data_IF_106886762745
#
_entry.id   IF_106886762745
#
_cell.length_a   1.000
_cell.length_b   1.000
_cell.length_c   1.000
_cell.angle_alpha   90.00
_cell.angle_beta   90.00
_cell.angle_gamma   90.00
#
_symmetry.space_group_name_H-M   'P 1'
#
loop_
_entity.id
_entity.type
_entity.pdbx_description
1 polymer ?
#
# COMPACT_ATOMS: atom_id res chain seq x y z
N UNK A 1 -30.43 -20.77 14.24
CA UNK A 1 -30.18 -22.46 13.27
C UNK A 1 -28.05 -22.77 13.43
N UNK A 2 -28.46 -23.84 13.61
CA UNK A 2 -26.91 -24.99 13.89
C UNK A 2 -25.90 -24.29 14.06
N UNK A 3 -25.28 -23.54 15.36
CA UNK A 3 -23.88 -23.89 16.08
C UNK A 3 -23.38 -25.70 15.67
N UNK A 4 -23.30 -25.71 14.46
CA UNK A 4 -22.64 -26.92 14.41
C UNK A 4 -21.05 -27.25 14.79
N UNK A 5 -20.67 -28.10 16.05
CA UNK A 5 -19.61 -28.24 16.78
C UNK A 5 -18.75 -28.51 15.43
N UNK A 6 -18.04 -27.54 14.82
CA UNK A 6 -17.11 -27.04 14.03
C UNK A 6 -15.87 -28.28 14.28
N UNK A 7 -15.89 -28.88 15.68
CA UNK A 7 -14.44 -29.58 16.02
C UNK A 7 -13.22 -28.34 16.33
N UNK A 8 -13.53 -26.53 15.95
CA UNK A 8 -12.07 -26.20 15.47
C UNK A 8 -11.43 -25.92 17.56
N UNK A 9 -9.85 -26.51 17.38
CA UNK A 9 -9.20 -25.91 18.62
C UNK A 9 -8.45 -24.82 18.34
N UNK A 10 -7.77 -24.72 17.17
CA UNK A 10 -6.57 -23.82 16.83
C UNK A 10 -6.95 -22.87 15.44
N UNK A 11 -6.81 -21.71 15.50
CA UNK A 11 -6.93 -20.93 14.11
C UNK A 11 -5.65 -19.97 14.08
N UNK A 12 -5.66 -19.74 13.12
CA UNK A 12 -4.21 -19.17 12.24
C UNK A 12 -5.03 -18.09 11.77
N UNK A 13 -4.80 -16.76 12.03
CA UNK A 13 -5.25 -15.60 11.03
C UNK A 13 -4.13 -14.94 10.53
N UNK A 14 -3.71 -14.83 9.22
CA UNK A 14 -2.73 -13.76 8.78
C UNK A 14 -3.15 -12.43 8.20
N UNK A 15 -2.77 -11.71 8.73
CA UNK A 15 -3.23 -10.33 8.20
C UNK A 15 -2.34 -8.86 8.23
N UNK A 16 -2.64 -8.18 7.73
CA UNK A 16 -1.60 -6.65 7.68
C UNK A 16 -1.51 -6.36 9.29
N UNK A 17 -0.34 -5.91 9.42
CA UNK A 17 0.05 -5.39 10.97
C UNK A 17 -0.80 -4.17 11.52
N UNK A 18 -1.34 -3.04 10.67
CA UNK A 18 -2.08 -2.34 10.44
C UNK A 18 -3.62 -2.69 12.00
N UNK A 19 -3.72 -3.80 11.04
CA UNK A 19 -5.03 -4.42 11.62
C UNK A 19 -5.49 -5.51 12.90
N UNK A 20 -4.21 -5.67 13.11
CA UNK A 20 -3.93 -6.87 13.93
C UNK A 20 -4.38 -6.41 15.41
N UNK A 21 -4.22 -5.32 15.66
CA UNK A 21 -5.40 -4.75 17.12
C UNK A 21 -6.64 -4.54 16.97
N UNK A 22 -7.13 -3.81 15.66
CA UNK A 22 -8.30 -4.40 15.30
C UNK A 22 -9.23 -5.89 15.56
N UNK A 23 -8.28 -6.69 15.04
CA UNK A 23 -8.83 -7.92 14.67
C UNK A 23 -8.92 -8.57 16.64
N UNK A 24 -8.17 -8.29 16.95
CA UNK A 24 -8.02 -8.56 18.63
C UNK A 24 -9.19 -7.46 19.47
N UNK A 25 -9.29 -6.55 19.29
CA UNK A 25 -10.70 -5.95 19.77
C UNK A 25 -12.35 -6.60 19.40
N UNK A 26 -12.18 -6.62 17.72
CA UNK A 26 -13.30 -7.18 17.27
C UNK A 26 -13.79 -8.87 18.14
N UNK A 27 -12.43 -9.87 18.59
CA UNK A 27 -12.76 -10.41 19.19
C UNK A 27 -13.37 -10.66 20.62
N UNK A 28 -13.22 -9.05 21.88
CA UNK A 28 -13.89 -8.82 22.79
C UNK A 28 -14.82 -8.49 22.59
N UNK A 29 -15.13 -7.68 21.41
CA UNK A 29 -16.41 -6.85 21.39
C UNK A 29 -17.39 -7.98 20.50
N UNK A 30 -17.53 -9.12 19.78
CA UNK A 30 -18.14 -9.93 19.58
C UNK A 30 -18.10 -10.89 20.45
N UNK A 31 -17.99 -10.73 21.98
CA UNK A 31 -18.01 -12.28 22.66
C UNK A 31 -19.57 -12.02 23.20
N UNK A 32 -19.94 -13.83 23.16
CA UNK A 32 -21.21 -13.92 23.55
C UNK A 32 -20.61 -14.31 25.20
N UNK A 33 -21.75 -13.49 25.54
CA UNK A 33 -21.82 -13.63 27.47
C UNK A 33 -21.67 -14.90 27.95
N UNK A 34 -22.19 -15.66 27.86
CA UNK A 34 -22.20 -17.32 27.77
C UNK A 34 -21.17 -18.09 27.61
N UNK A 35 -20.23 -17.44 26.94
CA UNK A 35 -18.86 -18.37 26.42
C UNK A 35 -17.47 -17.80 27.52
N UNK A 36 -16.97 -18.89 27.41
CA UNK A 36 -15.66 -18.52 27.86
C UNK A 36 -14.80 -17.54 27.11
N UNK A 37 -14.32 -16.29 27.41
CA UNK A 37 -13.41 -15.54 26.11
C UNK A 37 -12.37 -16.30 25.79
N UNK A 38 -12.29 -16.15 24.37
CA UNK A 38 -11.52 -17.00 23.67
C UNK A 38 -9.99 -16.57 23.70
N UNK A 39 -9.30 -17.65 23.81
CA UNK A 39 -7.75 -17.08 23.82
C UNK A 39 -7.26 -16.46 22.64
N UNK A 40 -6.94 -15.13 22.45
CA UNK A 40 -6.33 -14.47 21.36
C UNK A 40 -4.50 -13.79 21.67
N UNK A 41 -3.79 -14.59 20.85
CA UNK A 41 -2.08 -14.96 21.01
C UNK A 41 -2.04 -13.86 19.59
N UNK A 42 -0.92 -12.69 20.51
CA UNK A 42 -0.36 -11.63 19.27
C UNK A 42 0.81 -11.79 18.75
N UNK A 43 1.24 -12.28 18.15
CA UNK A 43 3.08 -12.67 17.97
C UNK A 43 3.46 -11.60 17.84
N UNK A 44 3.17 -10.60 17.08
CA UNK A 44 3.60 -9.12 16.83
C UNK A 44 3.85 -8.52 18.35
N UNK A 45 3.23 -8.40 19.74
CA UNK A 45 3.48 -7.83 20.86
C UNK A 45 4.57 -8.61 21.88
N UNK A 46 5.16 -9.95 21.02
CA UNK A 46 6.00 -11.16 22.04
C UNK A 46 7.22 -10.61 21.19
N UNK A 47 8.45 -10.67 22.21
CA UNK A 47 9.51 -10.21 21.91
C UNK A 47 10.43 -11.41 21.38
N UNK A 48 10.99 -11.42 20.05
CA UNK A 48 11.70 -12.81 19.37
C UNK A 48 11.67 -14.15 20.15
N UNK A 49 12.96 -13.75 21.34
CA UNK A 49 12.87 -15.24 22.33
C UNK A 49 11.80 -15.76 23.04
N UNK A 50 10.88 -15.07 22.97
CA UNK A 50 9.49 -15.70 23.56
C UNK A 50 8.64 -16.46 22.85
N UNK A 51 9.14 -15.88 21.49
CA UNK A 51 7.85 -16.85 19.95
C UNK A 51 7.63 -17.96 19.93
N UNK A 52 8.11 -19.32 20.19
CA UNK A 52 8.51 -20.10 20.57
C UNK A 52 7.79 -20.69 21.30
N UNK A 53 8.09 -20.06 22.61
CA UNK A 53 7.49 -20.43 23.27
C UNK A 53 6.08 -20.10 23.69
N UNK A 54 4.85 -18.87 22.73
CA UNK A 54 4.05 -18.58 22.54
C UNK A 54 3.19 -19.83 21.77
N UNK A 55 3.80 -19.86 20.52
CA UNK A 55 3.78 -20.92 19.47
C UNK A 55 2.97 -22.49 20.47
N UNK A 56 4.20 -22.53 20.96
CA UNK A 56 3.99 -23.48 22.07
C UNK A 56 2.54 -23.57 22.77
N UNK A 57 2.86 -23.00 23.49
CA UNK A 57 1.62 -22.42 24.26
C UNK A 57 -0.08 -22.36 23.33
N UNK A 58 0.02 -22.10 22.36
CA UNK A 58 -1.36 -21.62 21.35
C UNK A 58 -1.52 -23.11 20.89
N UNK A 59 -0.75 -23.86 20.74
CA UNK A 59 -0.83 -25.44 20.13
C UNK A 59 -1.50 -26.00 21.42
N UNK A 60 -0.89 -26.29 22.81
CA UNK A 60 -1.28 -26.73 23.42
C UNK A 60 -2.75 -26.41 24.32
N UNK A 61 -3.00 -24.87 24.33
CA UNK A 61 -4.02 -24.54 24.64
C UNK A 61 -5.26 -24.41 23.38
N UNK A 62 -5.03 -24.04 22.81
CA UNK A 62 -5.95 -23.63 21.63
C UNK A 62 -6.35 -22.41 21.06
N UNK A 63 -7.03 -21.70 20.95
CA UNK A 63 -7.52 -20.47 20.26
C UNK A 63 -7.02 -19.87 19.14
N UNK A 64 -6.89 -18.44 19.14
CA UNK A 64 -6.56 -17.86 17.85
C UNK A 64 -5.13 -17.18 18.16
N UNK A 65 -4.37 -17.63 17.26
CA UNK A 65 -3.08 -17.00 16.64
C UNK A 65 -3.06 -15.97 15.68
N UNK A 66 -2.92 -14.56 16.03
CA UNK A 66 -2.94 -13.43 15.30
C UNK A 66 -1.68 -12.83 14.78
N UNK A 67 -1.21 -13.23 13.35
CA UNK A 67 0.43 -12.66 12.78
C UNK A 67 0.34 -12.17 11.76
N UNK A 68 0.85 -11.08 11.34
CA UNK A 68 1.71 -10.05 10.31
C UNK A 68 2.36 -11.40 8.78
N UNK A 69 1.99 -11.05 8.18
CA UNK A 69 2.36 -11.51 6.69
C UNK A 69 3.76 -11.37 6.72
N UNK A 70 4.87 -10.48 7.23
CA UNK A 70 6.06 -10.08 7.24
C UNK A 70 6.49 -11.20 8.19
N UNK A 71 6.24 -11.33 9.64
CA UNK A 71 6.08 -12.03 10.44
C UNK A 71 6.41 -13.56 10.25
N UNK A 72 5.06 -13.52 9.59
CA UNK A 72 4.33 -15.21 9.27
C UNK A 72 5.58 -15.96 8.11
N UNK A 73 5.97 -14.85 6.92
CA UNK A 73 6.66 -15.19 5.77
C UNK A 73 8.36 -15.47 6.14
N UNK A 74 9.14 -14.70 7.67
CA UNK A 74 10.12 -14.79 8.05
C UNK A 74 10.42 -16.23 8.57
N UNK A 75 9.38 -15.97 9.93
CA UNK A 75 9.46 -17.44 10.82
C UNK A 75 9.39 -18.48 9.92
N UNK A 76 8.31 -18.63 8.95
CA UNK A 76 8.18 -19.88 8.01
C UNK A 76 9.44 -20.49 7.04
N UNK A 77 9.87 -19.60 6.63
CA UNK A 77 11.00 -19.59 5.90
C UNK A 77 12.29 -19.64 7.02
N UNK A 78 12.50 -19.53 8.49
CA UNK A 78 13.56 -19.51 9.14
C UNK A 78 14.86 -18.34 9.13
N UNK A 79 13.94 -17.11 8.36
CA UNK A 79 15.06 -16.24 8.18
C UNK A 79 15.35 -15.22 9.21
N UNK A 80 16.37 -14.78 9.56
CA UNK A 80 16.40 -14.23 10.97
C UNK A 80 16.89 -14.76 12.15
N UNK A 81 16.53 -15.96 12.19
CA UNK A 81 16.94 -17.33 13.12
C UNK A 81 18.52 -17.18 13.58
N UNK A 82 19.10 -17.12 14.20
CA UNK A 82 19.99 -16.96 14.58
C UNK A 82 20.50 -18.69 14.40
N UNK A 83 19.94 -19.41 15.33
CA UNK A 83 19.79 -20.45 15.65
C UNK A 83 18.88 -21.56 14.48
N UNK A 84 19.37 -23.08 14.12
CA UNK A 84 18.72 -23.95 12.65
C UNK A 84 17.80 -24.11 13.68
N UNK A 85 18.52 -25.00 14.88
CA UNK A 85 17.02 -26.10 15.41
C UNK A 85 15.81 -25.17 16.49
N UNK A 86 16.14 -23.69 16.55
CA UNK A 86 14.91 -22.81 16.92
C UNK A 86 14.41 -22.26 15.70
N UNK A 87 14.61 -22.10 14.67
CA UNK A 87 13.86 -22.06 13.02
C UNK A 87 13.31 -23.19 12.92
N UNK A 88 13.67 -24.20 12.52
CA UNK A 88 12.61 -25.45 12.50
C UNK A 88 11.94 -25.81 13.13
N UNK A 89 12.20 -25.19 14.90
CA UNK A 89 10.99 -25.88 15.28
C UNK A 89 9.98 -24.65 15.23
N UNK A 90 10.11 -23.59 14.84
CA UNK A 90 9.12 -22.68 15.05
C UNK A 90 8.40 -22.88 13.38
N UNK A 91 9.38 -23.20 12.45
CA UNK A 91 8.50 -23.16 10.99
C UNK A 91 7.86 -24.66 10.83
N UNK A 92 8.35 -25.51 11.50
CA UNK A 92 7.45 -26.78 11.95
C UNK A 92 6.06 -26.53 12.78
N UNK A 93 6.35 -25.49 13.55
CA UNK A 93 5.19 -24.89 14.83
C UNK A 93 4.58 -24.79 14.11
N UNK A 94 4.59 -23.30 13.27
CA UNK A 94 3.35 -22.71 11.81
C UNK A 94 3.18 -23.38 11.15
N UNK A 95 3.79 -24.72 10.23
CA UNK A 95 3.46 -24.93 9.57
C UNK A 95 2.35 -26.69 9.52
N UNK A 96 2.37 -26.74 10.91
CA UNK A 96 1.73 -28.08 11.55
C UNK A 96 0.27 -27.75 11.89
N UNK A 97 -0.19 -27.11 10.85
CA UNK A 97 -1.86 -27.23 10.52
C UNK A 97 -2.50 -27.06 11.77
N UNK A 98 -2.72 -25.85 12.44
CA UNK A 98 -3.72 -25.22 12.20
C UNK A 98 -5.50 -25.75 11.73
N UNK A 99 -6.19 -25.89 12.45
CA UNK A 99 -7.70 -26.25 12.29
C UNK A 99 -8.22 -25.82 11.38
N UNK A 100 -7.57 -24.10 10.96
CA UNK A 100 -8.57 -23.26 10.14
C UNK A 100 -7.21 -22.18 10.19
N UNK A 101 -7.62 -21.86 8.40
CA UNK A 101 -5.94 -20.75 8.26
C UNK A 101 -7.06 -19.98 7.81
N UNK A 102 -6.70 -18.50 8.21
CA UNK A 102 -7.65 -16.95 7.63
C UNK A 102 -6.93 -15.77 7.10
N UNK A 103 -6.82 -15.74 5.88
CA UNK A 103 -5.81 -14.66 5.20
C UNK A 103 -7.02 -13.85 4.85
N UNK A 104 -5.93 -12.51 5.92
CA UNK A 104 -6.95 -11.38 5.74
C UNK A 104 -6.25 -10.12 4.62
N UNK A 105 -6.94 -9.47 4.05
CA UNK A 105 -6.64 -8.88 2.61
C UNK A 105 -5.67 -9.51 1.55
N UNK A 106 -6.30 -10.22 1.79
CA UNK A 106 -5.64 -12.54 0.24
C UNK A 106 -5.27 -11.88 -0.81
N UNK A 107 -5.67 -10.27 -1.59
CA UNK A 107 -5.04 -9.59 -2.23
C UNK A 107 -3.40 -9.54 -2.17
N UNK A 108 -2.72 -9.30 -0.96
CA UNK A 108 -1.48 -10.01 -1.16
C UNK A 108 -0.50 -11.33 -1.25
N UNK A 109 -1.24 -12.35 -1.69
CA UNK A 109 -1.04 -13.14 -2.04
C UNK A 109 -1.24 -13.19 -3.64
N UNK A 110 -0.27 -12.36 -4.10
CA UNK A 110 -0.30 -11.92 -5.66
C UNK A 110 -0.09 -12.97 -6.48
N UNK A 111 1.56 -13.69 -6.19
CA UNK A 111 2.04 -14.25 -7.01
C UNK A 111 2.65 -15.60 -6.19
N UNK A 112 2.46 -16.90 -7.42
CA UNK A 112 2.96 -17.92 -6.82
C UNK A 112 4.36 -18.27 -6.34
N UNK A 113 5.15 -17.29 -6.58
CA UNK A 113 6.43 -17.31 -6.66
C UNK A 113 6.91 -16.33 -5.56
N UNK A 114 6.00 -15.76 -5.08
CA UNK A 114 6.64 -14.83 -3.74
C UNK A 114 6.49 -15.82 -2.52
N UNK A 115 7.35 -14.94 -1.86
CA UNK A 115 8.12 -16.19 -0.72
C UNK A 115 7.00 -16.13 0.17
N UNK A 116 6.07 -15.35 0.42
CA UNK A 116 4.92 -15.26 1.60
C UNK A 116 3.58 -16.41 0.72
N UNK A 117 3.42 -16.76 -0.53
CA UNK A 117 2.59 -17.87 -1.07
C UNK A 117 3.03 -19.60 -0.72
N UNK A 118 4.50 -18.87 -0.98
CA UNK A 118 4.77 -20.59 -0.76
C UNK A 118 4.73 -20.66 0.87
N UNK A 119 5.35 -19.78 1.45
CA UNK A 119 4.92 -20.31 2.57
C UNK A 119 3.87 -20.55 3.39
N UNK A 120 2.46 -19.74 2.79
CA UNK A 120 1.23 -20.01 3.16
C UNK A 120 1.19 -21.42 3.02
N UNK A 121 1.27 -21.61 1.70
CA UNK A 121 1.20 -22.96 0.77
C UNK A 121 1.45 -24.24 1.69
N UNK A 122 2.59 -24.23 2.41
CA UNK A 122 3.09 -25.17 3.28
C UNK A 122 2.32 -25.66 4.55
N UNK A 123 1.86 -24.51 4.76
CA UNK A 123 0.36 -24.70 6.21
C UNK A 123 -0.40 -25.72 5.86
N UNK A 124 -0.26 -27.12 6.37
CA UNK A 124 -1.37 -27.72 6.30
C UNK A 124 -2.44 -28.07 7.56
N UNK A 125 -3.66 -27.49 6.53
CA UNK A 125 -5.01 -26.65 6.81
C UNK A 125 -6.02 -27.59 6.43
N UNK A 126 -6.81 -28.72 7.26
CA UNK A 126 -8.12 -29.11 6.43
C UNK A 126 -9.18 -27.77 5.98
N UNK A 127 -9.10 -26.05 6.37
CA UNK A 127 -9.68 -25.27 6.56
C UNK A 127 -9.07 -23.75 5.95
N UNK A 128 -8.95 -23.22 4.74
CA UNK A 128 -8.22 -21.92 4.41
C UNK A 128 -9.80 -20.88 3.88
N UNK A 129 -9.61 -19.74 4.68
CA UNK A 129 -10.27 -18.94 4.22
C UNK A 129 -9.64 -17.78 3.41
N UNK A 130 -9.90 -17.46 2.75
CA UNK A 130 -9.36 -15.70 2.12
C UNK A 130 -10.05 -14.41 1.91
N UNK A 131 -9.90 -13.66 2.28
CA UNK A 131 -10.80 -12.18 2.69
C UNK A 131 -9.87 -11.55 1.87
N UNK A 132 -11.07 -10.52 1.08
CA UNK A 132 -10.65 -9.69 0.43
C UNK A 132 -11.91 -8.46 0.05
N UNK A 133 -11.34 -7.20 0.34
CA UNK A 133 -12.24 -5.83 -0.36
C UNK A 133 -12.73 -5.68 -1.79
N UNK A 134 -11.48 -6.43 -2.30
CA UNK A 134 -11.31 -6.74 -4.22
C UNK A 134 -11.10 -7.55 -4.92
N UNK A 135 -11.69 -8.56 -5.04
CA UNK A 135 -11.28 -10.00 -5.31
C UNK A 135 -10.88 -9.42 -6.63
N UNK A 136 -11.38 -8.74 -7.37
CA UNK A 136 -11.57 -8.59 -9.25
C UNK A 136 -10.44 -7.31 -9.54
N UNK A 137 -9.91 -6.33 -8.66
CA UNK A 137 -10.11 -5.16 -9.47
C UNK A 137 -8.53 -4.64 -9.95
N UNK A 138 -7.53 -6.12 -10.11
CA UNK A 138 -6.37 -5.04 -10.15
C UNK A 138 -5.66 -6.45 -11.03
N UNK A 139 -5.81 -7.88 -11.37
CA UNK A 139 -5.21 -8.92 -12.10
C UNK A 139 -6.22 -10.41 -12.08
N UNK A 140 -6.37 -10.45 -13.22
CA UNK A 140 -7.20 -12.19 -13.23
C UNK A 140 -6.11 -13.30 -13.01
N UNK A 141 -4.93 -12.75 -12.41
CA UNK A 141 -3.21 -13.92 -12.25
C UNK A 141 -3.61 -13.68 -10.90
N UNK A 142 -3.98 -12.56 -10.28
CA UNK A 142 -4.12 -13.01 -8.73
C UNK A 142 -5.15 -13.14 -7.75
N UNK A 143 -6.27 -13.17 -8.69
CA UNK A 143 -7.45 -13.73 -8.68
C UNK A 143 -7.25 -15.58 -8.55
N UNK A 144 -6.70 -16.15 -10.06
CA UNK A 144 -6.01 -17.72 -9.72
C UNK A 144 -5.31 -17.72 -8.56
N UNK A 145 -3.98 -16.83 -8.13
CA UNK A 145 -3.46 -17.39 -6.85
C UNK A 145 -4.25 -17.35 -5.61
N UNK A 146 -5.34 -16.68 -5.62
CA UNK A 146 -6.24 -16.75 -4.17
C UNK A 146 -6.80 -17.99 -4.35
N UNK A 147 -7.47 -18.13 -5.54
CA UNK A 147 -8.58 -19.34 -5.51
C UNK A 147 -7.79 -20.80 -5.23
N UNK A 148 -6.32 -20.73 -5.87
CA UNK A 148 -5.47 -21.80 -5.98
C UNK A 148 -5.21 -21.69 -4.91
N UNK A 149 -5.16 -20.95 -4.24
CA UNK A 149 -4.39 -21.39 -2.09
C UNK A 149 -5.51 -21.81 -1.45
N UNK A 150 -6.67 -21.25 -1.79
CA UNK A 150 -7.85 -22.06 -1.02
C UNK A 150 -8.16 -23.37 -1.70
N UNK A 151 -8.10 -23.73 -2.93
CA UNK A 151 -8.20 -24.96 -3.01
C UNK A 151 -7.21 -25.40 -4.55
N UNK A 152 -6.08 -26.18 -3.52
CA UNK A 152 -5.67 -26.10 -5.12
C UNK A 152 -5.78 -26.90 -6.19
N UNK A 153 -5.13 -26.48 -7.74
CA UNK A 153 -5.60 -27.90 -8.86
C UNK A 153 -6.96 -27.43 -9.25
N UNK A 154 -8.26 -26.30 -8.78
CA UNK A 154 -9.29 -26.33 -9.04
C UNK A 154 -9.31 -25.70 -10.27
N UNK A 155 -8.42 -24.62 -10.93
CA UNK A 155 -8.83 -24.04 -12.08
C UNK A 155 -7.33 -24.71 -13.22
N UNK A 156 -6.96 -25.71 -13.06
CA UNK A 156 -5.82 -26.33 -13.27
C UNK A 156 -4.39 -25.24 -13.38
N UNK A 157 -3.78 -25.50 -14.09
CA UNK A 157 -2.46 -24.86 -14.57
C UNK A 157 -2.56 -23.65 -14.66
N UNK A 158 -1.14 -22.54 -14.04
CA UNK A 158 -1.23 -21.28 -14.69
C UNK A 158 -1.46 -21.30 -15.80
N UNK A 159 -0.78 -21.99 -16.71
CA UNK A 159 -0.65 -21.53 -18.42
C UNK A 159 -1.99 -21.82 -18.70
N UNK A 160 -2.74 -23.23 -18.10
CA UNK A 160 -4.02 -23.41 -18.83
C UNK A 160 -5.05 -22.61 -18.47
N UNK A 161 -5.30 -21.63 -16.98
CA UNK A 161 -6.08 -20.78 -16.85
C UNK A 161 -5.54 -19.45 -17.67
N UNK A 162 -4.23 -19.21 -18.04
CA UNK A 162 -4.67 -18.25 -18.55
C UNK A 162 -4.91 -18.11 -20.14
N UNK A 163 -4.74 -19.59 -20.41
CA UNK A 163 -4.83 -19.57 -21.98
C UNK A 163 -6.54 -19.61 -21.72
N UNK A 164 -7.25 -20.18 -21.23
CA UNK A 164 -8.52 -21.01 -21.22
C UNK A 164 -9.57 -18.87 -20.92
N UNK A 165 -9.02 -18.62 -20.09
CA UNK A 165 -9.56 -16.94 -19.08
C UNK A 165 -9.33 -16.27 -19.32
N UNK A 166 -7.31 -15.82 -18.66
CA UNK A 166 -6.36 -14.36 -18.79
C UNK A 166 -6.91 -14.07 -20.20
N UNK A 167 -6.37 -14.74 -21.21
CA UNK A 167 -5.50 -14.12 -23.03
C UNK A 167 -6.87 -13.75 -23.17
N UNK A 168 -7.49 -14.43 -23.53
CA UNK A 168 -9.68 -14.22 -24.54
C UNK A 168 -10.04 -13.15 -23.26
N UNK A 169 -10.26 -12.91 -21.98
CA UNK A 169 -10.84 -11.69 -21.34
C UNK A 169 -10.07 -10.68 -21.46
N UNK A 170 -8.71 -10.63 -21.25
CA UNK A 170 -8.33 -9.26 -21.83
C UNK A 170 -8.30 -8.60 -23.33
N UNK A 171 -8.72 -9.66 -24.07
CA UNK A 171 -8.63 -9.52 -25.52
C UNK A 171 -10.06 -8.51 -25.98
N UNK A 172 -10.72 -8.90 -25.02
CA UNK A 172 -12.17 -8.39 -25.04
C UNK A 172 -12.16 -6.98 -24.46
N UNK A 173 -11.37 -6.83 -23.76
CA UNK A 173 -11.89 -5.37 -22.61
C UNK A 173 -10.56 -4.10 -23.87
N UNK A 174 -10.12 -4.07 -24.34
CA UNK A 174 -9.01 -3.03 -25.12
C UNK A 174 -10.52 -2.29 -26.20
N UNK A 175 -10.08 -1.06 -26.13
CA UNK A 175 -10.70 -0.34 -27.14
C UNK A 175 -11.03 -0.66 -28.68
N UNK A 176 -10.12 -1.46 -29.26
CA UNK A 176 -9.90 -1.73 -30.84
C UNK A 176 -10.53 -3.28 -30.28
N UNK A 177 -10.91 -4.05 -29.27
CA UNK A 177 -11.52 -5.68 -29.43
C UNK A 177 -12.91 -5.38 -30.38
N UNK A 178 -12.77 -6.72 -31.35
CA UNK A 178 -13.60 -6.95 -32.06
C UNK A 178 -15.55 -7.49 -31.62
N UNK A 179 -16.44 -7.71 -31.92
CA UNK A 179 -17.36 -7.78 -31.76
C UNK A 179 -17.37 -9.12 -30.92
N UNK A 180 -16.75 -10.48 -32.09
CA UNK A 180 -16.12 -11.86 -31.29
C UNK A 180 -15.59 -11.97 -30.44
N UNK A 181 -14.93 -10.72 -30.18
CA UNK A 181 -13.71 -10.86 -29.16
C UNK A 181 -14.23 -10.35 -27.84
N UNK A 182 -15.28 -9.85 -27.57
CA UNK A 182 -16.11 -9.13 -26.49
C UNK A 182 -17.14 -10.37 -26.38
N UNK A 183 -17.47 -10.88 -27.66
CA UNK A 183 -18.25 -12.30 -27.37
C UNK A 183 -17.81 -13.59 -26.46
N UNK A 184 -16.43 -13.58 -26.65
CA UNK A 184 -15.64 -14.83 -26.44
C UNK A 184 -15.48 -14.23 -24.61
N UNK A 185 -14.68 -12.75 -24.90
CA UNK A 185 -14.95 -12.59 -23.22
C UNK A 185 -16.05 -12.71 -21.93
N UNK A 186 -17.17 -12.34 -22.86
CA UNK A 186 -18.60 -12.47 -21.86
C UNK A 186 -18.76 -14.03 -21.67
N UNK A 187 -18.74 -14.96 -22.65
CA UNK A 187 -18.61 -16.12 -22.51
C UNK A 187 -17.51 -16.87 -21.52
N UNK A 188 -16.64 -16.82 -21.60
CA UNK A 188 -15.28 -17.19 -20.73
C UNK A 188 -15.64 -16.61 -19.66
N UNK A 189 -15.98 -15.15 -19.24
CA UNK A 189 -16.40 -14.48 -18.00
C UNK A 189 -17.48 -15.07 -17.08
N UNK A 190 -18.72 -15.79 -17.49
CA UNK A 190 -19.68 -16.05 -17.37
C UNK A 190 -19.42 -17.85 -17.15
N UNK A 191 -18.31 -19.06 -17.59
CA UNK A 191 -18.21 -19.75 -16.96
C UNK A 191 -16.99 -19.70 -16.33
N UNK A 192 -16.37 -18.71 -15.95
CA UNK A 192 -15.18 -18.70 -14.79
C UNK A 192 -16.13 -18.47 -13.48
N UNK A 193 -16.99 -17.16 -13.26
CA UNK A 193 -18.37 -17.09 -12.59
C UNK A 193 -18.87 -18.50 -11.79
N UNK A 194 -19.59 -19.55 -13.11
CA UNK A 194 -20.81 -19.92 -12.49
C UNK A 194 -19.56 -21.96 -11.86
N UNK A 195 -17.90 -21.55 -12.02
CA UNK A 195 -17.27 -22.43 -11.56
C UNK A 195 -16.88 -22.19 -10.02
N UNK A 196 -17.24 -21.15 -10.02
CA UNK A 196 -16.73 -20.24 -8.60
C UNK A 196 -18.17 -19.67 -7.88
N UNK A 197 -18.90 -20.17 -8.11
CA UNK A 197 -20.28 -19.72 -7.37
C UNK A 197 -20.48 -20.70 -6.00
N UNK A 198 -20.27 -21.86 -5.98
CA UNK A 198 -20.28 -22.05 -4.72
C UNK A 198 -19.59 -22.06 -3.53
N UNK A 199 -17.82 -21.12 -3.72
CA UNK A 199 -17.06 -21.27 -2.64
C UNK A 199 -16.73 -19.82 -2.72
N UNK A 200 -17.17 -18.94 -3.85
CA UNK A 200 -15.85 -17.63 -3.61
C UNK A 200 -18.01 -16.56 -3.32
N UNK A 201 -18.06 -16.53 -2.53
CA UNK A 201 -18.66 -15.27 -1.81
C UNK A 201 -18.64 -13.97 -1.80
N UNK A 202 -19.09 -13.33 -3.35
CA UNK A 202 -19.20 -12.04 -3.05
C UNK A 202 -20.90 -10.99 -3.17
N UNK A 203 -20.46 -10.36 -1.79
CA UNK A 203 -21.70 -9.30 -1.81
C UNK A 203 -21.14 -7.71 -1.77
N UNK A 204 -21.80 -7.65 -2.83
CA UNK A 204 -21.62 -5.99 -3.20
C UNK A 204 -22.71 -5.30 -2.58
N UNK A 205 -22.43 -3.83 -2.14
CA UNK A 205 -23.45 -2.59 -1.15
C UNK A 205 -24.89 -3.19 -0.97
N UNK A 206 -25.30 -3.44 -2.22
CA UNK A 206 -26.75 -3.58 -2.64
C UNK A 206 -27.21 -4.73 -1.36
N UNK A 207 -26.57 -5.90 -0.60
CA UNK A 207 -26.92 -6.29 0.43
C UNK A 207 -27.35 -5.74 1.44
N UNK A 208 -27.08 -4.06 1.88
CA UNK A 208 -27.03 -3.22 3.00
C UNK A 208 -27.85 -1.85 1.95
N UNK A 209 -28.54 -2.11 1.26
CA UNK A 209 -29.01 -0.65 0.53
C UNK A 209 -30.62 -0.45 0.96
N UNK A 210 -31.05 -1.10 1.85
CA UNK A 210 -32.26 -1.17 3.07
C UNK A 210 -31.67 -0.48 3.90
N UNK A 211 -31.07 -0.74 4.56
CA UNK A 211 -30.12 -0.58 6.29
C UNK A 211 -29.46 0.39 6.25
N UNK A 212 -29.14 1.03 4.79
CA UNK A 212 -27.89 2.59 4.92
C UNK A 212 -28.45 3.17 3.62
N UNK A 213 -28.46 4.57 4.13
CA UNK A 213 -28.69 5.48 3.11
C UNK A 213 -27.87 5.65 2.05
N UNK A 214 -28.15 6.14 0.74
CA UNK A 214 -27.77 5.93 -0.36
C UNK A 214 -26.87 6.71 -0.35
N UNK A 215 -25.72 6.11 -0.74
CA UNK A 215 -24.23 6.41 -0.86
C UNK A 215 -23.94 7.44 -2.06
N UNK A 216 -23.89 8.99 -1.89
CA UNK A 216 -23.78 9.57 -3.70
C UNK A 216 -22.25 9.84 -3.41
N UNK A 217 -21.67 9.51 -5.27
CA UNK A 217 -20.78 10.19 -5.59
C UNK A 217 -20.56 11.28 -6.29
N UNK A 218 -19.57 11.85 -6.42
CA UNK A 218 -19.39 12.97 -6.68
C UNK A 218 -17.93 13.51 -6.88
N UNK A 219 -17.25 13.39 -8.36
CA UNK A 219 -16.22 13.30 -9.35
C UNK A 219 -16.13 15.19 -9.60
N UNK A 220 -15.26 15.81 -8.95
CA UNK A 220 -15.39 17.29 -8.70
C UNK A 220 -13.56 17.51 -9.64
N UNK A 221 -14.50 18.30 -10.97
CA UNK A 221 -12.94 18.98 -11.92
C UNK A 221 -12.69 19.87 -11.46
N UNK A 222 -11.26 20.44 -11.17
CA UNK A 222 -11.03 21.32 -10.86
C UNK A 222 -10.07 22.09 -11.70
N UNK A 223 -10.21 23.26 -12.65
CA UNK A 223 -9.05 24.08 -13.51
C UNK A 223 -7.83 24.47 -12.27
N UNK A 224 -6.50 24.26 -13.34
CA UNK A 224 -5.01 24.44 -12.29
C UNK A 224 -5.57 26.04 -12.37
N UNK A 225 -5.12 26.56 -11.31
CA UNK A 225 -4.56 27.80 -10.88
C UNK A 225 -3.65 28.33 -12.06
N UNK A 226 -3.71 30.18 -12.06
CA UNK A 226 -2.46 30.84 -12.94
C UNK A 226 -1.11 30.15 -12.99
N UNK A 227 -0.95 29.69 -11.46
CA UNK A 227 0.63 29.27 -10.77
C UNK A 227 0.75 28.36 -11.37
N UNK A 228 0.28 27.36 -11.23
CA UNK A 228 0.13 25.88 -11.37
C UNK A 228 0.25 25.89 -12.82
N UNK A 229 -0.62 26.61 -13.78
CA UNK A 229 -0.48 26.45 -15.12
C UNK A 229 1.06 26.45 -15.53
N UNK A 230 1.60 27.77 -15.25
CA UNK A 230 2.98 28.63 -15.32
C UNK A 230 4.26 27.21 -14.79
N UNK A 231 3.61 26.45 -13.82
CA UNK A 231 4.75 25.82 -13.30
C UNK A 231 4.87 23.97 -14.48
N UNK A 232 3.65 23.79 -14.84
CA UNK A 232 3.61 22.65 -15.25
C UNK A 232 3.85 23.02 -16.82
N UNK A 233 3.84 24.31 -17.52
CA UNK A 233 4.34 24.69 -19.10
C UNK A 233 5.97 24.71 -19.04
N UNK A 234 6.19 24.88 -17.47
CA UNK A 234 8.13 24.90 -17.80
C UNK A 234 8.70 23.25 -17.12
N UNK A 235 7.29 23.44 -16.31
CA UNK A 235 8.20 21.38 -16.53
C UNK A 235 8.39 20.95 -17.95
N UNK A 236 6.87 20.94 -18.48
CA UNK A 236 7.08 20.71 -19.84
C UNK A 236 8.34 20.55 -21.05
N UNK A 237 8.69 21.85 -20.66
CA UNK A 237 9.61 22.49 -21.42
C UNK A 237 11.05 22.02 -21.14
N UNK A 238 11.10 22.10 -19.60
CA UNK A 238 12.36 21.60 -19.06
C UNK A 238 12.53 19.94 -19.64
N UNK A 239 11.53 18.98 -18.88
CA UNK A 239 11.29 17.92 -19.47
C UNK A 239 11.39 17.32 -20.58
N UNK A 240 11.32 18.24 -21.68
CA UNK A 240 11.60 17.63 -23.48
C UNK A 240 9.62 17.36 -23.60
N UNK A 241 9.05 17.74 -23.07
CA UNK A 241 7.76 17.16 -23.64
C UNK A 241 6.81 18.23 -24.36
N UNK A 242 7.36 19.53 -24.61
CA UNK A 242 7.10 20.75 -25.55
C UNK A 242 7.55 20.59 -26.71
N UNK A 243 8.96 20.08 -26.56
CA UNK A 243 9.79 20.02 -28.13
C UNK A 243 8.81 18.74 -29.25
N UNK A 244 8.50 19.27 -29.87
CA UNK A 244 7.82 18.31 -31.32
C UNK A 244 9.52 17.96 -31.75
N UNK A 245 10.61 18.33 -31.86
CA UNK A 245 11.69 17.84 -32.66
C UNK A 245 12.82 17.66 -31.70
N UNK A 246 13.01 16.31 -31.05
CA UNK A 246 14.02 16.12 -30.57
C UNK A 246 14.56 14.35 -31.35
N UNK A 247 15.63 14.45 -32.07
CA UNK A 247 16.07 12.92 -32.33
C UNK A 247 17.35 12.84 -31.27
N UNK A 248 16.86 13.26 -29.69
CA UNK A 248 17.73 12.84 -28.51
C UNK A 248 16.69 11.72 -28.06
N UNK A 249 17.10 10.06 -27.61
CA UNK A 249 16.65 9.42 -27.38
C UNK A 249 15.85 9.55 -25.97
N UNK A 250 14.55 9.54 -26.15
CA UNK A 250 13.89 9.67 -24.59
C UNK A 250 14.39 8.82 -23.60
N UNK A 251 15.43 9.84 -22.57
CA UNK A 251 16.04 9.37 -21.08
C UNK A 251 15.06 9.14 -20.53
N UNK A 252 14.06 7.64 -20.58
CA UNK A 252 13.53 7.02 -19.52
C UNK A 252 14.05 6.92 -18.22
N UNK A 253 14.82 7.23 -17.76
CA UNK A 253 15.04 7.89 -16.36
C UNK A 253 13.99 8.34 -15.76
N UNK A 254 13.84 7.98 -14.55
CA UNK A 254 12.90 8.99 -13.77
C UNK A 254 11.61 9.22 -14.12
N UNK A 255 11.08 8.80 -14.69
CA UNK A 255 8.88 9.13 -15.19
C UNK A 255 8.63 9.04 -13.33
N UNK A 256 8.86 8.15 -12.80
CA UNK A 256 8.20 7.82 -11.62
C UNK A 256 8.62 9.51 -10.73
N UNK A 257 9.67 9.72 -10.20
CA UNK A 257 10.10 10.94 -10.13
C UNK A 257 9.06 12.22 -10.29
N UNK A 258 9.33 12.43 -12.09
CA UNK A 258 8.41 13.60 -12.82
C UNK A 258 7.06 13.10 -12.29
N UNK A 259 6.88 12.27 -12.66
CA UNK A 259 5.01 12.16 -11.89
C UNK A 259 4.89 12.58 -10.10
N UNK A 260 5.77 12.31 -9.96
CA UNK A 260 5.66 12.97 -8.24
C UNK A 260 6.04 14.52 -8.03
N UNK A 261 6.85 14.74 -8.82
CA UNK A 261 6.84 16.55 -8.97
C UNK A 261 5.75 16.86 -9.67
N UNK A 262 5.24 16.30 -10.58
CA UNK A 262 3.38 16.81 -11.48
C UNK A 262 2.60 16.83 -9.92
N UNK A 263 2.51 15.73 -9.39
CA UNK A 263 1.70 15.41 -8.32
C UNK A 263 1.89 16.81 -7.00
N UNK A 264 2.39 16.56 -6.89
CA UNK A 264 2.82 17.76 -5.80
C UNK A 264 2.30 19.39 -6.44
N UNK A 265 2.61 19.71 -7.80
CA UNK A 265 2.25 20.56 -8.34
C UNK A 265 0.47 20.96 -8.43
N UNK A 266 0.36 19.72 -9.10
CA UNK A 266 -1.33 19.43 -8.80
C UNK A 266 -2.56 19.93 -7.94
N UNK A 267 -1.44 19.19 -6.57
CA UNK A 267 -2.09 19.11 -5.02
C UNK A 267 -1.86 20.44 -4.63
N UNK A 268 -1.00 21.02 -4.61
CA UNK A 268 -0.31 22.73 -4.66
C UNK A 268 1.32 22.76 -4.81
N UNK A 269 1.28 24.15 -4.86
CA UNK A 269 2.64 24.24 -5.89
C UNK A 269 3.51 24.56 -4.26
N UNK A 270 3.27 24.85 -3.33
CA UNK A 270 4.00 25.11 -2.31
C UNK A 270 4.59 24.01 -1.60
N UNK A 271 3.87 22.39 -2.35
CA UNK A 271 4.60 21.36 -1.91
C UNK A 271 5.46 21.17 -1.79
N UNK A 272 6.40 22.13 -3.39
CA UNK A 272 7.67 21.70 -3.62
C UNK A 272 8.99 22.34 -2.85
N UNK A 273 7.85 23.36 -2.27
CA UNK A 273 9.19 24.23 -1.62
C UNK A 273 9.18 23.47 -0.25
N UNK A 274 7.97 23.16 0.33
CA UNK A 274 8.23 22.01 1.62
C UNK A 274 8.83 20.49 1.64
N UNK A 275 8.80 20.26 0.14
CA UNK A 275 9.68 19.01 0.01
C UNK A 275 11.34 19.23 -0.10
N UNK A 276 11.23 20.56 -0.61
CA UNK A 276 12.92 20.91 -0.45
C UNK A 276 13.45 21.02 0.82
N UNK A 277 12.48 21.75 1.98
CA UNK A 277 12.72 21.99 3.16
C UNK A 277 13.09 20.60 4.23
N UNK A 278 12.28 19.73 4.15
CA UNK A 278 12.09 18.49 4.60
C UNK A 278 13.46 17.97 4.23
N UNK A 279 13.85 17.25 3.06
CA UNK A 279 14.89 17.02 2.33
C UNK A 279 16.55 17.77 2.89
N UNK A 280 16.26 18.94 3.28
CA UNK A 280 17.39 19.73 3.80
C UNK A 280 17.88 19.64 5.21
N UNK A 281 16.50 19.06 5.55
CA UNK A 281 16.71 18.62 7.32
C UNK A 281 17.14 17.41 7.46
N UNK A 282 16.67 16.85 7.05
CA UNK A 282 16.85 15.16 6.34
C UNK A 282 18.39 15.00 6.43
N UNK A 283 18.81 15.57 5.44
CA UNK A 283 20.14 16.34 5.16
C UNK A 283 21.32 16.70 6.42
N UNK A 284 20.72 17.54 7.25
CA UNK A 284 21.52 18.03 8.62
C UNK A 284 21.21 16.67 9.49
N UNK A 285 20.23 15.95 9.79
CA UNK A 285 20.19 14.75 10.97
C UNK A 285 21.00 13.79 10.35
N UNK A 286 20.95 13.39 9.08
CA UNK A 286 22.20 11.91 8.75
C UNK A 286 23.72 13.04 9.01
N UNK A 287 23.81 13.93 8.98
CA UNK A 287 25.28 14.38 9.03
C UNK A 287 25.46 14.58 10.48
N UNK A 288 24.75 14.92 11.32
CA UNK A 288 24.46 15.25 12.68
C UNK A 288 24.41 13.85 13.40
N UNK A 289 24.29 12.77 12.76
CA UNK A 289 23.83 11.13 13.50
C UNK A 289 25.02 10.22 12.93
N UNK A 290 25.41 10.71 11.58
CA UNK A 290 26.85 9.91 11.64
C UNK A 290 28.58 11.27 11.77
N UNK A 291 28.40 12.13 12.67
CA UNK A 291 28.95 12.51 13.42
C UNK A 291 29.20 12.19 14.66
N UNK A 292 28.15 11.11 15.40
CA UNK A 292 27.78 10.80 16.76
C UNK A 292 28.36 9.09 16.38
N UNK A 293 28.70 8.71 15.46
CA UNK A 293 28.86 7.21 15.24
C UNK A 293 30.04 7.20 14.77
N UNK A 294 31.28 7.92 14.35
CA UNK A 294 32.68 7.85 14.34
C UNK A 294 33.39 7.28 15.23
N UNK A 295 33.22 6.15 15.99
CA UNK A 295 34.09 5.94 17.12
C UNK A 295 33.69 4.11 17.47
N UNK A 296 33.28 3.06 16.42
CA UNK A 296 33.10 2.16 16.46
C UNK A 296 33.71 0.98 15.35
N UNK A 297 34.89 0.93 14.93
CA UNK A 297 35.04 -0.03 14.16
C UNK A 297 34.43 -1.32 13.55
N UNK A 298 34.53 -1.89 12.39
CA UNK A 298 34.70 -2.99 11.39
C UNK A 298 33.73 -3.71 10.85
N UNK A 299 33.87 -3.86 9.50
CA UNK A 299 33.53 -5.13 8.67
C UNK A 299 32.34 -5.08 8.23
N UNK A 300 31.93 -5.24 7.21
CA UNK A 300 31.82 -6.27 6.25
C UNK A 300 31.77 -5.79 4.59
N UNK A 301 32.80 -6.66 3.70
CA UNK A 301 32.66 -6.51 3.01
C UNK A 301 31.35 -7.03 2.38
N UNK A 302 31.13 -7.00 0.73
CA UNK A 302 29.95 -7.40 0.08
C UNK A 302 30.59 -6.87 -1.49
N UNK A 303 31.08 -7.91 -1.95
CA UNK A 303 31.57 -7.93 -3.49
C UNK A 303 29.93 -8.36 -4.19
N UNK A 304 29.87 -7.01 -5.11
CA UNK A 304 29.35 -7.76 -6.77
C UNK A 304 30.07 -7.40 -7.85
N UNK A 305 30.54 -8.74 -8.26
CA UNK A 305 31.00 -8.96 -9.76
C UNK A 305 30.13 -8.36 -10.92
N UNK A 306 30.37 -7.57 -11.70
CA UNK A 306 29.64 -7.34 -12.59
C UNK A 306 31.33 -7.27 -13.84
N UNK A 307 31.16 -8.40 -14.66
CA UNK A 307 32.02 -8.80 -15.88
C UNK A 307 31.60 -7.57 -16.88
N UNK A 308 32.80 -7.03 -17.31
CA UNK A 308 33.07 -6.33 -18.04
C UNK A 308 34.41 -6.77 -19.29
N UNK A 309 33.76 -6.33 -20.63
CA UNK A 309 34.75 -6.53 -21.43
C UNK A 309 35.40 -5.74 -21.20
N UNK A 310 37.05 -5.92 -21.74
CA UNK A 310 38.39 -4.97 -22.39
C UNK A 310 38.31 -3.57 -22.73
N UNK A 311 38.89 -2.64 -22.12
CA UNK A 311 38.95 -1.56 -23.06
C UNK A 311 39.42 -0.16 -22.67
N UNK A 312 40.76 -0.24 -22.02
CA UNK A 312 41.13 1.42 -21.65
C UNK A 312 40.50 2.76 -21.16
N UNK A 313 41.53 2.77 -19.91
CA UNK A 313 41.49 4.55 -19.71
C UNK A 313 40.76 5.04 -18.53
N UNK A 314 41.40 4.75 -17.45
CA UNK A 314 40.53 5.34 -15.95
C UNK A 314 40.81 7.19 -16.60
N UNK A 315 38.72 7.26 -16.14
CA UNK A 315 38.72 8.65 -15.66
C UNK A 315 38.47 8.28 -14.50
N UNK A 316 38.47 9.69 -13.21
CA UNK A 316 38.40 9.49 -11.84
C UNK A 316 37.07 9.05 -11.32
N UNK A 317 37.20 8.53 -10.12
CA UNK A 317 35.37 7.88 -9.49
C UNK A 317 34.91 9.01 -8.89
N UNK A 318 35.99 10.33 -8.72
CA UNK A 318 35.31 11.87 -8.21
C UNK A 318 34.75 12.21 -9.18
N UNK A 319 35.10 12.43 -11.07
CA UNK A 319 34.59 13.52 -11.52
C UNK A 319 32.94 12.67 -12.25
N UNK A 320 32.91 11.55 -11.86
CA UNK A 320 31.80 10.72 -11.83
C UNK A 320 30.55 11.04 -11.09
N UNK A 321 31.38 11.19 -9.55
CA UNK A 321 30.15 11.37 -8.32
C UNK A 321 29.56 12.86 -8.72
N UNK A 322 31.07 13.86 -9.00
CA UNK A 322 30.61 15.43 -9.13
C UNK A 322 29.63 15.39 -10.31
N UNK A 323 29.67 14.71 -11.74
CA UNK A 323 28.94 15.29 -12.47
C UNK A 323 27.34 14.83 -12.67
N UNK A 324 27.15 13.42 -12.13
CA UNK A 324 26.28 12.39 -11.22
C UNK A 324 25.21 13.80 -9.63
N UNK A 325 25.88 14.36 -9.40
CA UNK A 325 25.25 15.48 -8.65
C UNK A 325 25.15 16.56 -9.22
N UNK A 326 25.84 17.23 -10.19
CA UNK A 326 25.74 18.56 -10.82
C UNK A 326 24.45 18.12 -11.43
N UNK A 327 24.36 16.85 -12.67
CA UNK A 327 22.82 16.52 -13.52
C UNK A 327 21.59 16.54 -12.51
N UNK A 328 21.41 16.02 -10.89
CA UNK A 328 20.77 15.87 -10.24
C UNK A 328 20.41 17.10 -9.51
N UNK A 329 21.51 18.04 -9.48
CA UNK A 329 21.30 19.63 -9.44
C UNK A 329 20.47 20.53 -10.03
N UNK A 330 21.34 20.82 -11.24
CA UNK A 330 20.28 21.50 -12.33
C UNK A 330 18.89 21.27 -12.26
N UNK A 331 18.11 20.01 -12.53
CA UNK A 331 16.87 18.91 -12.44
C UNK A 331 16.59 19.67 -11.32
N UNK A 332 16.70 20.24 -10.06
CA UNK A 332 16.40 20.45 -8.74
C UNK A 332 15.28 21.79 -8.80
N UNK A 333 16.10 22.74 -9.61
CA UNK A 333 15.46 24.50 -9.07
C UNK A 333 15.00 24.96 -9.88
N UNK A 334 14.53 24.37 -11.51
CA UNK A 334 13.90 25.12 -12.01
C UNK A 334 12.43 25.82 -12.27
N UNK A 335 12.17 25.18 -10.96
CA UNK A 335 10.89 25.96 -10.30
C UNK A 335 10.67 27.38 -9.32
N UNK A 336 12.09 27.34 -8.72
CA UNK A 336 12.40 28.25 -7.96
C UNK A 336 12.24 29.54 -7.80
N UNK A 337 12.63 29.89 -9.13
CA UNK A 337 12.12 31.56 -10.15
C UNK A 337 11.06 31.75 -9.87
N UNK A 338 10.08 30.60 -9.82
CA UNK A 338 8.64 31.10 -10.06
C UNK A 338 7.81 31.04 -8.79
N UNK A 339 8.41 30.45 -7.81
CA UNK A 339 7.96 30.51 -6.53
C UNK A 339 8.33 31.56 -5.16
N UNK A 340 7.15 32.41 -4.70
CA UNK A 340 8.45 33.22 -4.06
C UNK A 340 7.67 32.45 -2.38
N UNK A 341 9.05 32.52 -1.46
CA UNK A 341 8.98 31.96 -0.25
C UNK A 341 7.50 31.81 0.42
N UNK A 342 6.56 32.46 0.37
CA UNK A 342 5.63 33.10 0.87
C UNK A 342 4.42 31.47 0.28
N UNK A 343 4.75 31.32 -1.03
CA UNK A 343 4.19 30.30 -1.68
C UNK A 343 3.01 29.32 -1.71
N UNK A 344 3.40 28.58 -0.51
CA UNK A 344 2.67 27.81 0.55
C UNK A 344 1.46 28.44 1.26
N UNK A 345 1.50 29.56 1.78
CA UNK A 345 1.04 30.44 2.84
C UNK A 345 -0.39 30.29 2.21
N UNK A 346 -0.37 30.63 0.62
CA UNK A 346 -1.58 30.83 -0.20
C UNK A 346 -2.19 29.74 -0.31
N UNK A 347 -3.30 29.82 0.33
CA UNK A 347 -4.23 28.50 -0.26
C UNK A 347 -4.94 28.57 -2.14
N UNK A 348 -4.83 29.89 -2.25
CA UNK A 348 -5.53 30.41 -3.53
C UNK A 348 -4.86 29.98 -5.25
N UNK A 349 -3.92 29.34 -4.33
CA UNK A 349 -2.40 28.76 -5.60
C UNK A 349 -3.26 27.49 -6.26
N UNK A 350 -3.98 26.81 -5.13
CA UNK A 350 -4.40 25.72 -5.58
C UNK A 350 -5.72 25.21 -5.65
N UNK A 351 -6.77 25.49 -6.64
CA UNK A 351 -7.65 25.16 -6.71
C UNK A 351 -8.57 23.85 -5.37
N UNK A 352 -8.06 22.85 -5.54
CA UNK A 352 -8.20 21.40 -4.83
C UNK A 352 -8.16 21.93 -3.38
N UNK A 353 -7.43 23.09 -3.16
CA UNK A 353 -7.06 23.71 -1.30
C UNK A 353 -7.81 24.48 -1.34
N UNK A 354 -8.76 25.23 -2.22
CA UNK A 354 -9.26 26.53 -2.12
C UNK A 354 -11.18 25.44 -1.71
N UNK A 355 -11.18 24.63 -2.82
CA UNK A 355 -11.98 23.94 -2.67
C UNK A 355 -12.29 23.06 -1.43
N UNK A 356 -11.29 21.91 -1.48
CA UNK A 356 -11.22 21.46 -0.16
C UNK A 356 -11.23 22.00 1.06
N UNK A 357 -11.24 23.05 1.19
CA UNK A 357 -11.11 24.42 2.86
C UNK A 357 -12.51 24.73 3.26
N UNK A 358 -13.24 25.27 1.51
CA UNK A 358 -14.74 25.20 1.60
C UNK A 358 -15.47 24.35 1.87
N UNK A 359 -15.63 23.39 1.46
CA UNK A 359 -16.21 22.02 1.68
C UNK A 359 -16.19 21.64 3.12
N UNK A 360 -14.76 21.70 3.76
CA UNK A 360 -14.54 21.39 5.39
C UNK A 360 -14.92 22.74 5.96
N UNK A 361 -15.14 23.92 5.56
CA UNK A 361 -16.06 24.62 6.37
C UNK A 361 -17.87 24.49 6.58
N UNK A 362 -17.90 24.29 5.28
CA UNK A 362 -19.44 23.49 5.26
C UNK A 362 -20.56 22.79 5.67
N UNK A 363 -19.18 21.57 5.69
CA UNK A 363 -19.39 20.75 6.76
C UNK A 363 -19.48 20.78 8.09
N UNK A 364 -18.51 21.79 8.62
CA UNK A 364 -18.24 21.89 9.97
C UNK A 364 -19.39 22.90 10.47
N UNK A 365 -20.57 24.04 9.64
CA UNK A 365 -21.46 24.90 9.79
C UNK A 365 -22.59 23.66 9.84
N UNK A 366 -22.67 22.72 8.95
CA UNK A 366 -23.89 21.78 9.34
C UNK A 366 -23.79 20.32 10.20
N UNK A 367 -22.39 20.93 10.95
CA UNK A 367 -22.21 19.88 11.89
C UNK A 367 -22.01 18.47 11.41
N UNK A 368 -21.64 18.26 10.65
CA UNK A 368 -20.91 16.61 10.10
C UNK A 368 -19.81 16.63 10.29
N UNK A 369 -19.17 15.46 9.95
CA UNK A 369 -17.37 14.66 10.33
C UNK A 369 -17.52 14.65 8.77
N UNK A 370 -16.62 15.30 8.68
CA UNK A 370 -15.50 14.72 7.46
C UNK A 370 -14.58 14.01 7.68
N UNK A 371 -13.98 13.14 6.59
CA UNK A 371 -12.75 12.03 6.26
C UNK A 371 -12.33 12.53 5.00
N UNK A 372 -10.78 13.31 5.29
CA UNK A 372 -9.37 14.00 4.21
C UNK A 372 -8.91 12.37 4.12
N UNK A 373 -8.93 12.36 2.78
CA UNK A 373 -7.40 11.11 2.30
C UNK A 373 -6.52 12.06 1.06
N UNK A 374 -5.61 11.48 2.11
CA UNK A 374 -3.95 11.96 0.72
C UNK A 374 -3.27 11.22 0.61
N UNK A 375 -3.11 10.45 -0.29
CA UNK A 375 -1.12 9.78 -0.80
C UNK A 375 -0.09 10.25 -0.18
N UNK A 376 -0.24 11.66 0.22
CA UNK A 376 1.40 12.23 0.43
C UNK A 376 1.41 12.64 1.77
N UNK A 377 1.65 12.61 2.37
CA UNK A 377 1.97 13.03 4.28
C UNK A 377 2.31 14.95 4.10
N UNK A 378 3.03 14.79 3.13
CA UNK A 378 3.20 16.22 3.38
C UNK A 378 1.77 17.20 2.36
N UNK A 379 0.99 16.87 1.87
CA UNK A 379 -0.10 17.06 1.23
C UNK A 379 -0.86 17.35 2.50
N UNK A 380 -0.47 16.37 3.58
CA UNK A 380 -1.87 16.67 4.98
C UNK A 380 -1.56 17.70 5.69
N UNK A 381 0.24 17.65 5.67
CA UNK A 381 0.91 18.96 6.43
C UNK A 381 0.29 20.32 5.79
N UNK A 382 0.61 20.71 4.63
CA UNK A 382 -0.02 21.51 4.36
C UNK A 382 -1.61 21.96 4.62
N UNK A 383 -2.96 20.71 4.60
CA UNK A 383 -3.62 20.97 4.76
C UNK A 383 -3.79 21.08 6.37
N UNK A 384 -3.37 20.41 7.25
CA UNK A 384 -3.09 20.80 9.10
C UNK A 384 -2.45 22.35 8.97
N UNK A 385 -1.45 23.27 7.86
CA UNK A 385 -1.48 24.46 8.11
C UNK A 385 -2.36 25.35 7.93
N UNK A 386 -3.06 25.08 6.72
CA UNK A 386 -4.23 26.00 6.57
C UNK A 386 -5.34 25.93 7.67
N UNK A 387 -5.93 24.70 7.82
CA UNK A 387 -7.02 24.52 8.82
C UNK A 387 -6.15 25.24 10.14
N UNK A 388 -5.50 25.34 10.62
CA UNK A 388 -4.63 25.83 12.07
C UNK A 388 -4.60 27.60 11.69
N UNK A 389 -4.84 28.12 10.40
CA UNK A 389 -4.64 29.71 9.92
C UNK A 389 -6.38 29.64 9.83
N UNK A 390 -7.29 28.97 9.35
CA UNK A 390 -8.35 29.41 8.88
C UNK A 390 -9.23 29.92 10.29
N UNK A 391 -10.00 30.76 10.41
CA UNK A 391 -10.94 31.18 11.09
C UNK A 391 -12.32 30.77 10.96
N UNK A 392 -13.12 30.10 12.18
CA UNK A 392 -14.28 29.39 11.95
C UNK A 392 -15.05 30.43 11.75
N UNK A 393 -16.28 30.22 10.76
CA UNK A 393 -17.24 30.86 10.22
C UNK A 393 -18.09 31.27 11.63
N UNK A 394 -18.52 32.61 11.48
CA UNK A 394 -19.65 32.72 12.34
C UNK A 394 -18.80 32.96 13.93
N UNK A 395 -17.66 33.20 14.30
CA UNK A 395 -17.11 33.39 15.47
C UNK A 395 -15.97 33.95 15.29
N UNK A 396 -15.93 35.45 15.85
CA UNK A 396 -14.81 36.37 15.88
C UNK A 396 -13.51 35.61 16.89
N UNK A 397 -12.61 35.76 15.87
CA UNK A 397 -11.52 35.26 16.62
C UNK A 397 -11.30 33.78 17.09
N UNK A 398 -12.03 33.13 17.16
CA UNK A 398 -11.91 31.71 16.93
C UNK A 398 -11.47 30.81 15.82
N UNK A 399 -10.19 29.82 16.05
CA UNK A 399 -9.42 29.83 14.89
C UNK A 399 -9.75 28.19 15.01
N UNK A 400 -9.67 27.09 14.28
CA UNK A 400 -9.62 25.25 14.16
C UNK A 400 -8.44 25.29 14.91
N UNK A 401 -8.39 24.14 15.81
CA UNK A 401 -7.56 23.18 16.84
C UNK A 401 -7.51 21.96 16.74
N UNK A 402 -6.30 21.30 16.28
CA UNK A 402 -5.79 19.84 16.54
C UNK A 402 -6.62 19.42 18.30
N UNK A 403 -6.84 18.11 17.77
CA UNK A 403 -7.37 17.41 18.89
C UNK A 403 -8.68 18.12 19.37
N UNK A 404 -9.43 18.91 18.60
CA UNK A 404 -11.54 19.21 19.09
C UNK A 404 -11.63 19.11 17.61
N UNK A 405 -11.04 20.24 16.68
CA UNK A 405 -11.96 20.55 15.55
C UNK A 405 -11.29 19.14 14.38
N UNK A 406 -10.22 19.00 14.74
CA UNK A 406 -9.67 17.76 13.63
C UNK A 406 -8.80 17.06 14.23
N UNK A 407 -8.84 15.66 14.22
CA UNK A 407 -7.97 14.78 14.19
C UNK A 407 -6.99 13.84 12.72
N UNK A 408 -5.92 13.69 13.33
CA UNK A 408 -4.96 13.15 12.15
C UNK A 408 -4.80 11.55 12.67
#
# INVERSE_FOLDING_TARGET
MRCAQLGLRTALIVTPVNVLHNWKKEFTKWQPAELKPLRVYMLEDVPRLKRLYLLNKWRAKGGVLLIGYSSFRNLSLGRHVKEKDTADEISNALQCGPDILVCDEAHMIKNRKADTTHALKQVKTQRRIALTGSPLQNNLMEYYCMVDFVREGFLGSSHEFRNRFQNPIENGQHTNSTSDDVKIMNQRSHILYEQLKGFVQRMDMNVVKNDLPPKKVFVITVKLSQLQRKLYRRFLDVHGFSSGTSEKPYQHGGFFAKYQKLAQIWNHPGLLQMAKEQRGSLRREDAVENFLTDESSSDDNHNIEIQLPNGGKQKSRTDQRSKKIDFLNEESNWWENLLDDNTFKEADYSGKMVLLLDILATCYELGDKALVFSQNLTTLDLVEFYLSKMQIKGKEGKYWKQGKDWYR
#
